data_IF_682314958264
#
_entry.id   IF_682314958264
#
_cell.length_a   1.000
_cell.length_b   1.000
_cell.length_c   1.000
_cell.angle_alpha   90.00
_cell.angle_beta   90.00
_cell.angle_gamma   90.00
#
_symmetry.space_group_name_H-M   'P 1'
#
loop_
_entity.id
_entity.type
_entity.pdbx_description
1 polymer ?
#
# COMPACT_ATOMS: atom_id res chain seq x y z
N UNK A 1 -6.86 11.94 8.73
CA UNK A 1 -7.09 10.66 9.51
C UNK A 1 -7.29 11.75 10.82
N UNK A 2 -6.15 12.15 11.78
CA UNK A 2 -5.85 12.76 12.82
C UNK A 2 -5.92 14.05 13.00
N UNK A 3 -6.88 14.58 11.99
CA UNK A 3 -7.48 16.08 11.56
C UNK A 3 -8.74 15.76 12.20
N UNK A 4 -9.33 14.71 11.51
CA UNK A 4 -10.81 14.52 11.91
C UNK A 4 -10.91 13.82 13.13
N UNK A 5 -10.00 12.92 13.64
CA UNK A 5 -10.26 12.68 15.25
C UNK A 5 -10.16 13.67 16.28
N UNK A 6 -9.37 14.40 15.47
CA UNK A 6 -9.26 15.94 16.61
C UNK A 6 -10.80 16.67 16.72
N UNK A 7 -11.46 16.70 15.34
CA UNK A 7 -12.32 17.43 15.30
C UNK A 7 -13.86 16.61 15.94
N UNK A 8 -13.86 15.37 15.63
CA UNK A 8 -15.13 14.54 15.50
C UNK A 8 -14.93 13.50 16.86
N UNK A 9 -13.98 13.80 17.53
CA UNK A 9 -13.49 12.70 18.72
C UNK A 9 -13.47 11.59 18.71
N UNK A 10 -13.57 11.05 17.22
CA UNK A 10 -13.40 10.11 16.27
C UNK A 10 -13.21 9.71 15.14
N UNK A 11 -12.70 8.23 14.89
CA UNK A 11 -11.78 8.16 13.38
C UNK A 11 -12.98 8.52 12.36
N UNK A 12 -12.34 9.02 11.11
CA UNK A 12 -13.08 9.33 10.14
C UNK A 12 -13.77 7.81 9.82
N UNK A 13 -15.08 7.87 9.10
CA UNK A 13 -15.63 6.29 8.59
C UNK A 13 -16.19 6.50 7.25
N UNK A 14 -16.88 7.37 6.73
CA UNK A 14 -17.35 8.06 5.27
C UNK A 14 -16.64 8.18 3.81
N UNK A 15 -15.05 8.30 4.36
CA UNK A 15 -14.36 8.48 3.75
C UNK A 15 -13.41 7.27 3.02
N UNK A 16 -13.37 6.52 4.19
CA UNK A 16 -12.80 5.09 4.19
C UNK A 16 -13.72 3.79 3.51
N UNK A 17 -14.67 4.35 3.69
CA UNK A 17 -15.99 3.39 3.33
C UNK A 17 -15.70 3.55 1.59
N UNK A 18 -15.91 5.01 1.29
CA UNK A 18 -16.01 5.51 -0.15
C UNK A 18 -14.93 4.55 -0.53
N UNK A 19 -13.95 4.76 -0.19
CA UNK A 19 -12.59 4.28 -0.96
C UNK A 19 -12.76 2.78 -1.25
N UNK A 20 -12.96 2.13 0.19
CA UNK A 20 -13.45 0.16 0.03
C UNK A 20 -14.34 0.02 -1.17
N UNK A 21 -15.24 1.12 -1.17
CA UNK A 21 -16.49 0.72 -2.23
C UNK A 21 -15.87 0.91 -3.95
N UNK A 22 -15.00 2.39 -4.20
CA UNK A 22 -14.58 1.82 -5.17
C UNK A 22 -13.30 1.32 -5.46
N UNK A 23 -12.59 0.59 -4.43
CA UNK A 23 -12.02 -0.56 -5.06
C UNK A 23 -12.78 -1.84 -5.11
N UNK A 24 -13.93 -1.85 -4.73
CA UNK A 24 -15.16 -3.44 -5.12
C UNK A 24 -15.18 -2.99 -6.07
N UNK A 25 -15.96 -1.73 -6.43
CA UNK A 25 -16.59 -2.08 -7.28
C UNK A 25 -15.55 -1.83 -8.92
N UNK A 26 -14.28 -1.53 -8.31
CA UNK A 26 -12.92 -1.76 -9.63
C UNK A 26 -12.85 -2.90 -9.97
N UNK A 27 -12.98 -4.15 -8.66
CA UNK A 27 -12.85 -5.53 -9.11
C UNK A 27 -13.73 -6.47 -9.68
N UNK A 28 -14.93 -5.82 -8.65
CA UNK A 28 -16.14 -6.85 -9.17
C UNK A 28 -16.44 -6.50 -10.60
N UNK A 29 -16.40 -5.33 -11.14
CA UNK A 29 -17.14 -4.91 -12.73
C UNK A 29 -15.59 -4.79 -13.61
N UNK A 30 -14.54 -5.34 -13.44
CA UNK A 30 -13.48 -5.90 -13.81
C UNK A 30 -13.29 -4.38 -14.29
N UNK A 31 -13.36 -3.11 -13.83
CA UNK A 31 -12.92 -1.90 -14.55
C UNK A 31 -11.54 -2.05 -14.68
N UNK A 32 -11.03 -2.39 -14.60
CA UNK A 32 -9.21 -2.10 -14.14
C UNK A 32 -8.90 -0.64 -14.16
N UNK A 33 -9.48 -0.23 -12.94
CA UNK A 33 -9.24 1.22 -12.61
C UNK A 33 -7.79 1.42 -11.92
N UNK A 34 -7.33 2.56 -11.97
CA UNK A 34 -5.66 2.95 -11.39
C UNK A 34 -6.29 3.34 -10.13
N UNK A 35 -5.78 2.75 -8.84
CA UNK A 35 -5.97 3.25 -7.64
C UNK A 35 -4.96 3.19 -6.64
N UNK A 36 -4.49 3.39 -6.35
CA UNK A 36 -3.45 3.60 -5.08
C UNK A 36 -4.02 2.70 -4.07
N UNK A 37 -3.02 1.68 -3.73
CA UNK A 37 -3.56 0.75 -2.71
C UNK A 37 -1.95 0.18 -2.18
N UNK A 38 -2.08 -0.19 -1.00
CA UNK A 38 -1.11 -0.74 -0.11
C UNK A 38 -1.13 -2.48 -1.35
N UNK A 39 0.36 -2.55 -1.83
CA UNK A 39 0.36 -3.44 -2.79
C UNK A 39 1.53 -4.41 -2.40
N UNK A 40 1.61 -5.77 -2.63
CA UNK A 40 2.74 -6.55 -2.22
C UNK A 40 3.61 -6.35 -3.43
N UNK A 41 4.92 -5.37 -2.73
CA UNK A 41 6.24 -5.21 -3.70
C UNK A 41 6.93 -6.38 -3.35
N UNK A 42 7.66 -6.39 -4.37
CA UNK A 42 9.26 -7.39 -4.27
C UNK A 42 10.20 -6.61 -5.09
N UNK A 43 10.25 -6.66 -6.68
CA UNK A 43 11.21 -6.01 -7.32
C UNK A 43 10.74 -4.09 -7.32
N UNK A 44 9.97 -4.21 -7.20
CA UNK A 44 8.75 -2.85 -7.89
C UNK A 44 9.42 -1.40 -6.61
N UNK A 45 9.61 -0.34 -7.05
CA UNK A 45 9.85 0.66 -6.29
C UNK A 45 11.46 0.36 -5.53
N UNK A 46 12.04 -0.98 -5.62
CA UNK A 46 13.18 -1.06 -4.38
C UNK A 46 12.85 -1.54 -3.72
N UNK A 47 11.81 -2.37 -3.39
CA UNK A 47 11.50 -2.41 -1.70
C UNK A 47 12.05 -4.11 -1.54
N UNK A 48 12.39 -4.78 -2.38
CA UNK A 48 13.20 -5.67 -1.89
C UNK A 48 13.62 -6.43 -3.09
N UNK A 49 14.72 -5.73 -3.55
CA UNK A 49 15.54 -6.09 -5.27
C UNK A 49 16.32 -7.61 -5.15
N UNK A 50 15.57 -8.69 -5.59
CA UNK A 50 16.09 -10.19 -5.86
C UNK A 50 15.58 -10.68 -4.67
N UNK A 51 14.71 -10.37 -4.01
CA UNK A 51 14.70 -11.07 -2.99
C UNK A 51 12.96 -11.90 -2.86
N UNK A 52 12.77 -12.74 -3.72
CA UNK A 52 11.46 -13.29 -4.44
C UNK A 52 11.11 -13.87 -2.39
N UNK A 53 9.88 -13.76 -2.40
CA UNK A 53 9.07 -14.06 -1.25
C UNK A 53 9.20 -12.99 0.09
N UNK A 54 10.09 -11.85 -0.13
CA UNK A 54 10.05 -11.16 1.57
C UNK A 54 9.96 -9.72 0.54
N UNK A 55 9.11 -9.34 -0.18
CA UNK A 55 8.36 -8.27 -0.80
C UNK A 55 7.64 -7.93 0.81
N UNK A 56 6.88 -6.27 0.45
CA UNK A 56 6.45 -5.53 1.89
C UNK A 56 5.31 -5.11 0.86
N UNK A 57 4.02 -4.60 1.43
CA UNK A 57 2.74 -3.69 1.20
C UNK A 57 3.31 -3.15 1.08
N UNK A 58 3.13 -2.20 0.31
CA UNK A 58 3.48 -0.33 0.22
C UNK A 58 2.95 0.02 -0.59
N UNK A 59 1.90 1.14 -0.38
CA UNK A 59 1.22 2.14 -1.09
C UNK A 59 1.65 2.70 -2.36
N UNK A 60 1.31 1.63 -3.28
CA UNK A 60 1.58 1.94 -4.79
C UNK A 60 0.46 2.36 -6.07
N UNK A 61 0.42 2.60 -6.95
CA UNK A 61 -0.34 2.66 -7.73
C UNK A 61 -0.65 1.36 -8.68
N UNK A 62 -2.06 0.76 -8.36
CA UNK A 62 -2.53 -0.31 -8.42
C UNK A 62 -3.51 -0.26 -9.57
N UNK A 63 -2.96 -1.21 -10.75
CA UNK A 63 -4.64 -1.18 -11.31
C UNK A 63 -5.19 -3.13 -10.95
N UNK A 64 -6.38 -2.50 -10.31
CA UNK A 64 -8.05 -3.63 -9.78
C UNK A 64 -8.75 -3.57 -10.92
N UNK A 65 -8.58 -5.25 -11.09
CA UNK A 65 -9.44 -5.78 -11.84
C UNK A 65 -10.59 -6.98 -11.31
N UNK A 66 -10.61 -7.98 -11.49
CA UNK A 66 -11.72 -8.94 -11.65
C UNK A 66 -10.29 -10.12 -10.78
N UNK A 67 -9.25 -10.45 -11.35
CA UNK A 67 -8.56 -10.76 -10.54
C UNK A 67 -7.61 -10.15 -8.94
N UNK A 68 -7.91 -8.94 -8.46
CA UNK A 68 -7.68 -8.51 -7.74
C UNK A 68 -6.78 -7.34 -8.07
N UNK A 69 -5.30 -7.16 -7.73
CA UNK A 69 -4.18 -6.52 -7.96
C UNK A 69 -3.51 -7.17 -9.03
N UNK A 70 -3.67 -6.68 -10.67
CA UNK A 70 -3.54 -7.03 -11.79
C UNK A 70 -1.76 -6.70 -12.64
N UNK A 71 -1.95 -5.57 -11.98
CA UNK A 71 -0.66 -4.73 -12.13
C UNK A 71 0.08 -3.44 -11.39
N UNK A 72 0.68 -3.64 -10.60
CA UNK A 72 1.89 -2.21 -10.08
C UNK A 72 1.95 -1.52 -11.27
N UNK A 73 1.72 -0.30 -11.49
CA UNK A 73 2.57 0.86 -11.94
C UNK A 73 3.91 1.57 -11.51
N UNK A 74 4.80 1.03 -12.19
CA UNK A 74 6.10 1.44 -11.54
C UNK A 74 6.34 2.55 -12.86
N UNK A 75 7.12 3.56 -12.17
CA UNK A 75 7.29 4.82 -13.18
C UNK A 75 8.65 5.57 -12.40
N UNK A 76 9.62 6.03 -13.25
CA UNK A 76 10.92 6.47 -12.74
C UNK A 76 10.41 8.03 -11.82
N UNK A 77 11.02 7.97 -10.87
CA UNK A 77 11.21 8.81 -9.74
C UNK A 77 12.56 9.90 -9.87
N UNK A 78 12.32 11.21 -9.56
CA UNK A 78 13.44 12.06 -9.36
C UNK A 78 14.34 11.55 -7.68
N UNK A 79 15.04 11.99 -7.85
CA UNK A 79 16.01 12.02 -6.74
C UNK A 79 14.95 12.43 -5.30
N UNK A 80 14.70 13.54 -5.21
CA UNK A 80 13.98 13.79 -4.18
C UNK A 80 12.65 12.97 -3.87
N UNK A 81 11.85 12.50 -4.85
CA UNK A 81 11.24 11.34 -4.62
C UNK A 81 11.12 9.78 -4.26
N UNK A 82 12.53 9.74 -4.92
CA UNK A 82 13.18 8.61 -4.77
C UNK A 82 13.28 8.43 -3.19
N UNK A 83 14.20 9.79 -2.66
CA UNK A 83 14.36 9.97 -1.17
C UNK A 83 13.06 9.53 0.13
N UNK A 84 12.09 10.47 -0.20
CA UNK A 84 10.79 9.69 -0.10
C UNK A 84 9.82 8.84 -0.14
N UNK A 85 10.24 7.81 -1.33
CA UNK A 85 9.96 6.71 -1.66
C UNK A 85 10.36 5.77 -0.33
N UNK A 86 11.69 5.63 -0.24
CA UNK A 86 12.64 5.16 0.25
C UNK A 86 12.34 5.12 1.68
N UNK A 87 12.09 5.89 2.26
CA UNK A 87 11.92 6.43 3.98
C UNK A 87 10.45 5.93 4.04
N UNK A 88 9.43 6.57 2.93
CA UNK A 88 8.41 5.59 3.13
C UNK A 88 8.64 3.91 3.67
N UNK A 89 9.26 3.36 2.55
CA UNK A 89 9.70 2.56 2.96
C UNK A 89 10.30 2.05 4.40
N UNK A 90 11.03 2.41 5.09
CA UNK A 90 11.77 2.27 5.60
C UNK A 90 10.82 2.17 6.91
N UNK A 91 9.88 3.28 6.93
CA UNK A 91 9.06 2.84 8.07
C UNK A 91 8.21 1.46 7.91
N UNK A 92 7.52 1.47 6.67
CA UNK A 92 6.68 -0.09 6.56
C UNK A 92 7.54 -1.24 7.33
N UNK A 93 8.90 -1.22 6.47
CA UNK A 93 10.17 -2.39 6.78
C UNK A 93 10.33 -2.75 8.58
N UNK A 94 10.07 -1.23 9.13
CA UNK A 94 10.41 -0.84 10.87
C UNK A 94 9.16 -1.68 11.49
N UNK A 95 7.58 -1.06 11.03
CA UNK A 95 6.68 -1.83 11.40
C UNK A 95 6.39 -3.32 11.67
N UNK A 96 6.63 -3.77 10.20
CA UNK A 96 6.90 -5.62 10.51
C UNK A 96 7.77 -5.88 10.84
N UNK A 97 9.32 -5.37 11.48
CA UNK A 97 10.14 -5.74 12.30
C UNK A 97 9.30 -5.96 13.52
N UNK A 98 8.86 -5.17 14.26
CA UNK A 98 8.03 -5.06 15.15
C UNK A 98 7.00 -6.22 15.16
N UNK A 99 6.26 -6.09 13.80
CA UNK A 99 5.27 -7.02 14.51
C UNK A 99 5.88 -8.38 14.42
N UNK A 100 7.18 -9.04 13.67
CA UNK A 100 7.86 -10.19 13.85
C UNK A 100 8.25 -10.33 14.97
N UNK A 101 9.12 -9.28 15.94
CA UNK A 101 9.44 -9.54 17.48
C UNK A 101 8.16 -10.11 18.32
N UNK A 102 6.67 -9.42 18.12
CA UNK A 102 5.78 -9.33 18.95
C UNK A 102 4.79 -10.55 18.83
N UNK A 103 5.21 -10.99 17.47
CA UNK A 103 4.16 -12.52 17.05
C UNK A 103 4.86 -13.38 16.52
N UNK A 104 6.10 -13.79 16.83
CA UNK A 104 7.10 -14.97 16.43
C UNK A 104 6.59 -15.71 15.47
N UNK A 105 5.20 -16.24 15.52
CA UNK A 105 4.62 -17.23 14.59
C UNK A 105 4.22 -16.72 13.06
N UNK A 106 4.56 -15.13 12.92
CA UNK A 106 3.83 -14.79 11.49
C UNK A 106 5.31 -14.23 10.65
N UNK A 107 6.56 -14.85 11.51
CA UNK A 107 7.94 -14.52 10.29
C UNK A 107 8.62 -15.26 9.38
#
# INVERSE_FOLDING_TARGET
GGEIVKLMGTSAFYAPASGTIDMVEAIVRDKKRVIPSAAYCEDEFGVAPGQKGRGYFVGVPCVLGSKGVEKVLTFNMNDTEKKFMDESISHVKDLVGVVRKLFPELA
#
